data_IF_911473727155
#
_entry.id   IF_911473727155
#
_cell.length_a   1.000
_cell.length_b   1.000
_cell.length_c   1.000
_cell.angle_alpha   90.00
_cell.angle_beta   90.00
_cell.angle_gamma   90.00
#
_symmetry.space_group_name_H-M   'P 1'
#
loop_
_entity.id
_entity.type
_entity.pdbx_description
1 polymer ?
#
# COMPACT_ATOMS: atom_id res chain seq x y z
N UNK A 1 3.07 -5.57 -45.41
CA UNK A 1 3.11 -4.11 -44.60
C UNK A 1 2.48 -2.60 -45.29
N UNK A 2 3.36 -2.27 -46.48
CA UNK A 2 2.53 -1.19 -47.13
C UNK A 2 0.98 -1.39 -47.31
N UNK A 3 0.49 -2.32 -47.79
CA UNK A 3 -1.25 -2.55 -47.99
C UNK A 3 -1.97 -1.99 -47.01
N UNK A 4 -1.30 -2.77 -45.97
CA UNK A 4 -2.46 -2.74 -44.33
C UNK A 4 -2.34 -1.30 -43.98
N UNK A 5 -0.93 -0.55 -43.94
CA UNK A 5 -1.32 1.06 -43.66
C UNK A 5 -1.92 1.52 -44.22
N UNK A 6 -1.92 1.62 -45.57
CA UNK A 6 -2.89 2.10 -46.61
C UNK A 6 -4.42 1.82 -46.31
N UNK A 7 -4.43 1.20 -46.01
CA UNK A 7 -5.70 0.12 -45.94
C UNK A 7 -5.71 0.65 -44.61
N UNK A 8 -5.98 1.17 -43.33
CA UNK A 8 -5.85 1.74 -42.28
C UNK A 8 -5.75 2.90 -42.39
N UNK A 9 -5.14 3.88 -43.44
CA UNK A 9 -5.44 5.32 -43.57
C UNK A 9 -6.41 5.41 -44.40
N UNK A 10 -7.18 4.57 -45.67
CA UNK A 10 -8.25 4.69 -45.93
C UNK A 10 -9.64 4.35 -44.88
N UNK A 11 -9.84 3.32 -44.22
CA UNK A 11 -10.10 3.54 -42.90
C UNK A 11 -10.69 4.58 -42.03
N UNK A 12 -9.29 4.93 -41.88
CA UNK A 12 -9.57 6.29 -41.04
C UNK A 12 -10.22 7.16 -41.69
N UNK A 13 -10.00 7.88 -43.41
CA UNK A 13 -10.69 8.43 -44.27
C UNK A 13 -12.07 8.45 -44.09
N UNK A 14 -12.49 6.89 -43.99
CA UNK A 14 -14.05 6.83 -44.38
C UNK A 14 -14.76 6.74 -42.77
N UNK A 15 -14.00 6.72 -41.71
CA UNK A 15 -14.41 7.01 -40.28
C UNK A 15 -15.02 8.97 -40.14
N UNK A 16 -13.46 9.66 -40.37
CA UNK A 16 -13.95 10.80 -40.39
C UNK A 16 -14.44 11.69 -41.50
N UNK A 17 -15.22 10.68 -42.47
CA UNK A 17 -16.03 11.93 -43.73
C UNK A 17 -17.75 11.19 -43.01
N UNK A 18 -18.01 10.15 -42.05
CA UNK A 18 -18.85 9.39 -41.52
C UNK A 18 -19.29 8.41 -42.28
N UNK A 19 -18.44 7.70 -43.23
CA UNK A 19 -18.92 6.60 -44.43
C UNK A 19 -19.03 5.42 -43.26
N UNK A 20 -18.09 5.42 -42.03
CA UNK A 20 -18.32 3.76 -41.32
C UNK A 20 -18.02 4.67 -39.70
N UNK A 21 -19.26 4.16 -38.65
CA UNK A 21 -19.59 4.10 -37.42
C UNK A 21 -18.61 3.62 -36.78
N UNK A 22 -17.44 4.34 -35.96
CA UNK A 22 -16.31 3.41 -35.34
C UNK A 22 -16.44 3.77 -33.77
N UNK A 23 -15.54 3.14 -32.82
CA UNK A 23 -15.33 3.62 -31.57
C UNK A 23 -14.27 4.14 -31.94
N UNK A 24 -14.03 5.46 -31.30
CA UNK A 24 -12.71 6.60 -31.62
C UNK A 24 -11.42 6.10 -31.16
N UNK A 25 -11.75 4.89 -29.88
CA UNK A 25 -10.33 4.73 -28.90
C UNK A 25 -10.09 3.06 -29.96
N UNK A 26 -10.37 2.53 -30.89
CA UNK A 26 -10.33 1.51 -31.73
C UNK A 26 -9.75 2.01 -32.75
N UNK A 27 -10.38 3.23 -33.38
CA UNK A 27 -9.65 4.04 -34.10
C UNK A 27 -7.95 4.58 -34.08
N UNK A 28 -7.80 5.40 -33.33
CA UNK A 28 -6.46 5.11 -32.51
C UNK A 28 -5.61 4.02 -32.62
N UNK A 29 -6.17 2.91 -31.86
CA UNK A 29 -5.54 2.04 -31.74
C UNK A 29 -4.72 1.36 -32.82
N UNK A 30 -5.69 1.47 -33.76
CA UNK A 30 -5.80 0.58 -35.10
C UNK A 30 -4.56 1.96 -35.80
N UNK A 31 -4.15 3.21 -35.80
CA UNK A 31 -3.34 4.17 -36.12
C UNK A 31 -2.45 3.67 -35.76
N UNK A 32 -2.18 3.52 -34.50
CA UNK A 32 -1.02 3.11 -33.58
C UNK A 32 -0.67 2.17 -34.12
N UNK A 33 -1.19 1.01 -34.22
CA UNK A 33 -0.82 -0.71 -34.59
C UNK A 33 -0.31 -0.51 -36.13
N UNK A 34 -0.84 0.38 -36.97
CA UNK A 34 -0.55 -0.12 -38.30
C UNK A 34 0.81 1.23 -38.56
N UNK A 35 1.20 2.03 -37.48
CA UNK A 35 2.23 2.87 -37.75
C UNK A 35 1.61 4.15 -38.71
N UNK A 36 0.23 4.44 -38.90
CA UNK A 36 -0.15 5.28 -39.80
C UNK A 36 0.35 7.14 -39.95
N UNK A 37 0.93 7.20 -40.92
CA UNK A 37 1.62 8.89 -40.72
C UNK A 37 0.78 9.77 -42.21
N UNK A 38 0.76 11.18 -41.79
CA UNK A 38 0.43 11.99 -42.74
C UNK A 38 0.94 11.60 -44.29
N UNK A 39 1.62 10.95 -44.42
CA UNK A 39 1.81 10.62 -46.08
C UNK A 39 0.74 9.44 -46.23
N UNK A 40 0.44 8.82 -45.38
CA UNK A 40 -0.39 7.36 -45.82
C UNK A 40 -1.65 8.03 -45.77
N UNK A 41 -2.28 9.14 -45.03
CA UNK A 41 -3.19 9.81 -45.02
C UNK A 41 -3.52 10.52 -46.78
N UNK A 42 -2.34 11.30 -47.10
CA UNK A 42 -2.87 11.97 -48.17
C UNK A 42 -2.34 11.00 -49.62
N UNK A 43 -1.70 9.92 -49.38
CA UNK A 43 -1.70 8.80 -50.41
C UNK A 43 -3.42 8.30 -50.64
N UNK A 44 -4.03 7.84 -49.28
CA UNK A 44 -5.49 7.22 -49.26
C UNK A 44 -6.54 8.65 -49.80
N UNK A 45 -6.08 10.04 -49.87
CA UNK A 45 -6.89 10.78 -50.17
C UNK A 45 -6.85 11.18 -51.41
N UNK A 46 -5.72 10.93 -52.09
CA UNK A 46 -5.36 11.06 -53.66
C UNK A 46 -5.97 9.78 -54.44
N UNK A 47 -5.65 8.67 -53.97
CA UNK A 47 -6.91 7.74 -54.25
C UNK A 47 -8.86 7.69 -54.41
N UNK A 48 -9.14 8.33 -53.42
CA UNK A 48 -10.37 8.59 -53.37
C UNK A 48 -10.80 10.32 -53.82
N UNK A 49 -9.69 10.87 -54.57
CA UNK A 49 -9.82 12.17 -54.95
C UNK A 49 -9.56 12.04 -56.71
N UNK A 50 -10.75 12.54 -57.30
CA UNK A 50 -10.21 12.46 -58.91
C UNK A 50 -8.84 13.93 -59.38
N UNK A 51 -8.37 14.64 -58.39
CA UNK A 51 -7.29 15.59 -58.68
C UNK A 51 -6.21 15.44 -57.61
N UNK A 52 -4.79 15.78 -58.34
CA UNK A 52 -4.04 16.09 -57.55
C UNK A 52 -4.00 16.88 -56.29
N UNK A 53 -4.30 16.31 -54.59
CA UNK A 53 -4.15 16.78 -53.52
C UNK A 53 -2.63 16.72 -53.38
N UNK A 54 -2.55 17.82 -52.27
CA UNK A 54 -0.63 18.21 -51.70
C UNK A 54 -1.28 18.00 -50.10
N UNK A 55 0.31 17.74 -49.85
CA UNK A 55 0.51 17.44 -48.39
C UNK A 55 -0.38 18.28 -47.14
N UNK A 56 -0.28 19.82 -47.71
CA UNK A 56 -0.88 20.62 -46.89
C UNK A 56 -2.55 20.19 -46.75
N UNK A 57 -3.11 19.55 -47.49
CA UNK A 57 -5.02 19.18 -47.79
C UNK A 57 -5.09 17.93 -46.40
N UNK A 58 -3.92 17.60 -46.27
CA UNK A 58 -4.28 16.35 -45.19
C UNK A 58 -4.07 16.60 -43.89
N UNK A 59 -2.75 17.45 -43.66
CA UNK A 59 -2.52 17.84 -42.26
C UNK A 59 -4.03 18.65 -41.84
N UNK A 60 -4.52 19.32 -42.83
CA UNK A 60 -5.36 20.93 -42.70
C UNK A 60 -6.88 19.83 -42.33
N UNK A 61 -6.79 18.55 -42.97
CA UNK A 61 -7.84 17.26 -42.90
C UNK A 61 -7.62 17.06 -41.23
N UNK A 62 -6.72 15.92 -40.83
CA UNK A 62 -6.64 15.19 -39.88
C UNK A 62 -6.83 16.67 -38.70
N UNK A 63 -6.31 17.72 -38.30
CA UNK A 63 -6.63 19.19 -37.81
C UNK A 63 -7.82 19.39 -37.46
N UNK A 64 -8.57 19.28 -38.68
CA UNK A 64 -10.03 19.64 -38.39
C UNK A 64 -10.72 18.71 -37.59
N UNK A 65 -10.42 16.98 -38.02
CA UNK A 65 -11.02 16.35 -37.28
C UNK A 65 -10.30 16.25 -35.67
N UNK A 66 -9.43 16.87 -34.83
CA UNK A 66 -8.89 17.02 -33.95
C UNK A 66 -9.71 17.74 -33.40
N UNK A 67 -9.64 18.93 -33.94
CA UNK A 67 -10.66 19.87 -33.16
C UNK A 67 -11.99 19.41 -33.31
N UNK A 68 -12.49 19.25 -33.83
CA UNK A 68 -13.74 18.18 -33.71
C UNK A 68 -13.89 17.57 -31.56
N UNK A 69 -12.80 16.82 -31.94
CA UNK A 69 -12.59 15.89 -30.41
C UNK A 69 -12.01 16.83 -29.79
N UNK A 70 -11.01 18.14 -29.52
CA UNK A 70 -10.91 19.26 -28.64
C UNK A 70 -12.34 20.04 -28.15
N UNK A 71 -13.51 20.13 -29.10
CA UNK A 71 -14.81 20.84 -29.09
C UNK A 71 -15.72 19.97 -28.29
N UNK A 72 -15.62 18.61 -28.16
CA UNK A 72 -16.39 17.63 -27.62
C UNK A 72 -15.48 17.29 -26.02
N UNK A 73 -14.45 17.94 -26.10
CA UNK A 73 -13.88 17.17 -24.72
C UNK A 73 -13.25 16.19 -24.70
N UNK A 74 -12.71 15.54 -25.91
CA UNK A 74 -12.17 14.37 -26.07
C UNK A 74 -10.57 14.26 -25.91
N UNK A 75 -10.12 14.55 -25.04
CA UNK A 75 -8.48 15.35 -25.00
C UNK A 75 -7.55 14.58 -25.05
N UNK A 76 -7.95 13.04 -24.73
CA UNK A 76 -7.07 11.87 -24.82
C UNK A 76 -6.60 11.05 -26.14
N UNK A 77 -7.99 11.39 -27.18
CA UNK A 77 -7.86 10.70 -28.44
C UNK A 77 -7.60 12.00 -28.72
N UNK A 78 -7.84 13.29 -28.78
CA UNK A 78 -7.24 14.44 -29.56
C UNK A 78 -5.60 14.37 -29.63
N UNK A 79 -5.21 14.71 -28.42
CA UNK A 79 -3.76 14.20 -28.14
C UNK A 79 -2.96 13.12 -28.53
N UNK A 80 -3.90 11.84 -28.52
CA UNK A 80 -3.52 10.52 -29.68
C UNK A 80 -3.23 10.81 -30.75
N UNK A 81 -3.66 11.44 -31.61
CA UNK A 81 -3.65 12.24 -32.93
C UNK A 81 -3.15 12.91 -33.03
N UNK A 82 -2.60 13.32 -32.58
CA UNK A 82 -1.65 15.11 -32.95
C UNK A 82 -0.56 14.19 -32.49
N UNK A 83 0.00 13.30 -31.46
CA UNK A 83 1.35 12.56 -31.10
C UNK A 83 1.43 11.49 -32.09
N UNK A 84 0.09 10.64 -33.22
CA UNK A 84 0.54 9.86 -34.50
C UNK A 84 0.53 10.76 -35.22
N UNK A 85 0.30 11.76 -35.23
CA UNK A 85 0.61 12.34 -37.30
C UNK A 85 1.76 13.67 -36.74
N UNK A 86 2.37 13.68 -35.56
CA UNK A 86 3.48 14.41 -35.53
C UNK A 86 3.01 16.20 -35.28
N UNK A 87 1.89 16.38 -34.98
CA UNK A 87 1.03 17.59 -35.08
C UNK A 87 1.67 18.50 -33.55
N UNK A 88 1.98 20.03 -33.90
CA UNK A 88 2.16 20.36 -32.52
C UNK A 88 1.90 21.92 -32.40
N UNK A 89 0.68 22.40 -33.47
CA UNK A 89 0.41 23.79 -33.37
C UNK A 89 -0.50 24.21 -32.56
N UNK A 90 -0.90 23.16 -31.19
CA UNK A 90 -1.85 23.45 -30.74
C UNK A 90 -0.66 24.39 -29.20
N UNK A 91 0.18 24.08 -29.31
CA UNK A 91 1.14 24.70 -27.84
C UNK A 91 0.59 24.31 -26.34
N UNK A 92 0.88 26.00 -25.94
CA UNK A 92 0.73 25.90 -24.35
C UNK A 92 -1.10 26.19 -24.59
N UNK A 93 -1.64 26.85 -24.95
CA UNK A 93 -2.94 27.13 -24.73
C UNK A 93 -3.88 25.89 -24.69
N UNK A 94 -3.63 24.77 -25.84
CA UNK A 94 -4.43 23.75 -25.62
C UNK A 94 -3.71 22.65 -24.25
N UNK A 95 -2.77 22.88 -23.56
CA UNK A 95 -2.48 22.40 -21.97
C UNK A 95 -2.99 23.35 -20.86
N UNK A 96 -3.47 24.24 -21.00
CA UNK A 96 -4.28 25.25 -20.09
C UNK A 96 -5.23 24.36 -20.11
N UNK A 97 -6.02 24.46 -21.58
CA UNK A 97 -7.13 23.72 -20.92
C UNK A 97 -7.47 22.90 -20.96
N UNK A 98 -6.96 21.60 -21.07
CA UNK A 98 -6.76 20.78 -20.12
C UNK A 98 -6.60 20.30 -18.92
N UNK A 99 -6.00 21.72 -18.69
CA UNK A 99 -5.95 21.44 -17.09
C UNK A 99 -7.09 22.20 -16.18
N UNK A 100 -7.68 23.22 -17.06
CA UNK A 100 -8.66 23.51 -16.36
C UNK A 100 -9.73 22.58 -16.73
N UNK A 101 -10.15 21.75 -17.86
CA UNK A 101 -10.88 20.66 -17.91
C UNK A 101 -11.01 19.45 -16.80
N UNK A 102 -9.63 19.58 -16.16
CA UNK A 102 -9.25 18.34 -15.24
C UNK A 102 -8.90 17.15 -15.94
N UNK A 103 -8.65 17.46 -17.27
CA UNK A 103 -8.18 16.02 -17.92
C UNK A 103 -6.77 16.02 -18.02
N UNK A 104 -6.01 15.65 -16.52
CA UNK A 104 -4.47 15.76 -16.30
C UNK A 104 -3.99 15.09 -16.72
N UNK A 105 -4.64 13.73 -17.32
CA UNK A 105 -4.24 12.40 -18.30
C UNK A 105 -3.66 13.20 -19.89
N UNK A 106 -4.49 13.93 -20.41
CA UNK A 106 -4.19 14.18 -21.65
C UNK A 106 -3.18 15.10 -21.64
N UNK A 107 -3.11 16.08 -20.50
CA UNK A 107 -2.20 17.12 -20.28
C UNK A 107 -1.09 16.66 -19.93
N UNK A 108 -0.47 15.57 -19.13
CA UNK A 108 0.61 15.11 -19.31
C UNK A 108 1.23 14.11 -20.45
N UNK A 109 0.30 13.48 -21.07
CA UNK A 109 0.11 12.91 -23.03
C UNK A 109 0.93 14.05 -23.64
N UNK A 110 0.33 15.36 -23.96
CA UNK A 110 0.63 16.44 -24.66
C UNK A 110 2.29 17.02 -24.15
N UNK A 111 2.43 17.09 -22.89
CA UNK A 111 3.21 17.94 -22.22
C UNK A 111 4.53 16.87 -22.80
N UNK A 112 4.37 15.72 -22.47
CA UNK A 112 5.35 14.56 -22.43
C UNK A 112 6.05 14.29 -24.61
N UNK A 113 4.75 15.04 -25.07
CA UNK A 113 5.00 15.00 -26.64
C UNK A 113 5.68 16.01 -27.04
N UNK A 114 5.15 16.91 -26.36
CA UNK A 114 6.08 18.50 -26.93
C UNK A 114 7.41 18.78 -25.93
N UNK A 115 7.95 17.63 -25.60
CA UNK A 115 9.07 18.03 -24.78
C UNK A 115 9.33 18.64 -23.18
N UNK A 116 10.82 18.60 -23.29
CA UNK A 116 10.64 19.75 -21.99
C UNK A 116 10.52 20.60 -21.48
N UNK A 117 10.50 21.59 -22.30
CA UNK A 117 9.61 22.86 -21.76
C UNK A 117 8.16 22.63 -21.70
N UNK A 118 7.22 22.22 -22.22
CA UNK A 118 6.07 21.91 -21.86
C UNK A 118 5.82 21.38 -20.86
N UNK A 119 6.29 20.43 -20.09
CA UNK A 119 6.88 19.79 -19.09
C UNK A 119 7.29 20.40 -17.71
N UNK A 120 8.14 21.25 -17.82
CA UNK A 120 8.27 22.22 -16.92
C UNK A 120 6.56 23.43 -16.60
N UNK A 121 6.14 23.59 -17.81
CA UNK A 121 4.93 24.45 -17.85
C UNK A 121 4.09 23.49 -17.13
N UNK A 122 3.65 22.43 -17.53
CA UNK A 122 2.91 21.37 -16.60
C UNK A 122 3.20 21.51 -15.18
N UNK A 123 5.03 21.22 -14.92
CA UNK A 123 5.20 21.25 -13.83
C UNK A 123 4.59 22.39 -12.74
N UNK A 124 4.87 23.61 -12.87
CA UNK A 124 4.41 24.79 -12.74
C UNK A 124 2.81 24.90 -12.71
N UNK A 125 2.20 24.80 -13.48
CA UNK A 125 0.69 24.81 -13.23
C UNK A 125 0.12 23.97 -11.85
N UNK A 126 0.62 22.50 -12.20
CA UNK A 126 0.65 21.72 -10.79
C UNK A 126 0.94 22.46 -9.67
N UNK A 127 1.78 22.75 -9.35
CA UNK A 127 2.41 23.71 -8.08
C UNK A 127 1.56 24.71 -7.56
N UNK A 128 0.88 25.36 -8.72
CA UNK A 128 0.21 26.56 -9.24
C UNK A 128 -1.22 25.81 -8.21
N UNK A 129 -1.77 24.99 -8.84
CA UNK A 129 -3.27 24.14 -8.11
C UNK A 129 -2.92 23.30 -6.57
N UNK A 130 -1.51 23.37 -6.38
CA UNK A 130 -1.05 22.73 -5.13
C UNK A 130 -1.70 20.81 -5.14
N UNK A 131 -0.70 20.35 -6.47
CA UNK A 131 -0.89 19.37 -6.89
C UNK A 131 0.73 19.01 -6.69
N UNK A 132 1.33 18.39 -5.86
CA UNK A 132 2.40 18.13 -5.58
C UNK A 132 2.71 16.81 -5.92
N UNK A 133 2.02 16.16 -5.32
CA UNK A 133 1.86 14.12 -5.79
C UNK A 133 2.46 14.51 -7.28
N UNK A 134 1.74 15.15 -8.17
CA UNK A 134 1.50 15.10 -9.69
C UNK A 134 2.81 15.88 -10.01
N UNK A 135 2.96 16.94 -9.75
CA UNK A 135 4.31 17.53 -10.03
C UNK A 135 5.57 16.93 -9.92
N UNK A 136 5.64 16.34 -8.32
CA UNK A 136 6.86 15.82 -8.23
C UNK A 136 7.22 14.08 -9.52
N UNK A 137 5.72 13.62 -9.43
CA UNK A 137 5.60 12.40 -10.34
C UNK A 137 6.36 12.81 -12.00
N UNK A 138 6.05 13.96 -12.14
CA UNK A 138 6.45 14.27 -13.73
C UNK A 138 8.15 14.78 -13.56
N UNK A 139 8.44 15.50 -12.67
CA UNK A 139 9.52 16.08 -12.31
C UNK A 139 10.61 14.67 -12.29
N UNK A 140 10.36 13.50 -11.47
CA UNK A 140 11.17 12.16 -11.15
C UNK A 140 11.45 11.28 -12.51
N UNK A 141 9.83 11.23 -13.31
CA UNK A 141 10.09 10.44 -14.11
C UNK A 141 11.02 11.05 -15.76
N UNK A 142 10.84 12.39 -15.95
CA UNK A 142 11.67 12.89 -16.76
C UNK A 142 12.98 13.83 -16.58
N UNK A 143 13.17 13.78 -15.50
CA UNK A 143 14.80 13.89 -14.85
C UNK A 143 14.82 15.40 -14.72
N UNK A 144 13.56 15.94 -14.08
CA UNK A 144 13.71 17.36 -14.10
C UNK A 144 14.34 18.13 -12.95
N UNK A 145 14.93 17.65 -11.98
CA UNK A 145 15.35 17.92 -10.39
C UNK A 145 16.24 18.74 -10.38
N UNK A 146 17.07 19.42 -11.53
CA UNK A 146 17.75 20.87 -11.65
C UNK A 146 17.17 21.55 -11.96
N UNK A 147 16.41 21.35 -12.53
CA UNK A 147 14.84 22.90 -12.88
C UNK A 147 13.96 23.20 -11.96
N UNK A 148 13.98 22.27 -10.96
CA UNK A 148 12.69 22.42 -10.43
C UNK A 148 13.33 21.66 -8.70
N UNK A 149 14.06 22.66 -8.20
CA UNK A 149 14.59 21.87 -6.69
C UNK A 149 14.07 21.94 -5.78
N UNK A 150 13.11 23.25 -5.48
CA UNK A 150 12.55 23.53 -4.14
C UNK A 150 11.32 22.69 -4.14
N UNK A 151 10.67 22.55 -5.14
CA UNK A 151 9.09 21.88 -5.89
C UNK A 151 9.59 20.33 -5.62
N UNK A 152 10.67 19.80 -5.54
CA UNK A 152 10.82 18.00 -5.90
C UNK A 152 11.19 18.47 -3.95
N UNK A 153 12.58 19.38 -3.52
CA UNK A 153 12.07 18.89 -2.07
C UNK A 153 10.91 18.75 -1.26
N UNK A 154 10.52 20.07 -1.72
CA UNK A 154 8.73 20.29 -0.88
C UNK A 154 7.87 19.10 -1.05
N UNK A 155 7.95 18.29 -1.97
CA UNK A 155 7.10 17.56 -2.39
C UNK A 155 7.53 15.90 -1.44
N UNK A 156 9.10 15.46 -1.28
CA UNK A 156 9.88 14.76 0.17
C UNK A 156 9.13 14.71 1.50
N UNK A 157 9.17 16.22 1.58
CA UNK A 157 8.68 16.77 3.15
C UNK A 157 7.61 16.42 3.08
N UNK A 158 6.56 16.56 2.55
CA UNK A 158 5.01 16.45 2.26
C UNK A 158 5.09 14.52 2.30
N UNK A 159 6.14 14.09 1.42
CA UNK A 159 5.45 12.47 1.64
C UNK A 159 5.91 12.32 3.40
N UNK A 160 6.79 12.72 3.30
CA UNK A 160 7.79 12.00 5.10
C UNK A 160 6.86 12.87 5.61
N UNK A 161 6.48 13.61 5.97
CA UNK A 161 5.09 13.96 6.91
C UNK A 161 3.94 13.41 6.82
N UNK A 162 3.51 12.85 5.79
CA UNK A 162 2.21 11.71 5.65
C UNK A 162 2.74 10.65 6.16
N UNK A 163 3.90 9.94 6.30
CA UNK A 163 4.77 8.78 6.64
C UNK A 163 4.72 8.55 7.66
N UNK A 164 5.26 10.05 8.68
CA UNK A 164 5.13 10.15 9.79
C UNK A 164 4.51 10.14 11.08
N UNK A 165 2.66 10.48 10.22
CA UNK A 165 1.52 10.89 10.39
C UNK A 165 0.98 9.76 10.48
N UNK A 166 1.30 8.35 9.96
CA UNK A 166 1.18 6.86 9.98
C UNK A 166 1.62 6.32 10.96
N UNK A 167 2.65 6.31 11.77
CA UNK A 167 3.97 6.19 11.91
C UNK A 167 4.89 5.28 11.45
N UNK A 168 5.06 5.54 10.34
CA UNK A 168 6.06 4.89 9.09
C UNK A 168 7.30 5.24 9.40
N UNK A 169 7.54 5.60 10.35
CA UNK A 169 9.04 6.08 10.49
C UNK A 169 10.61 5.62 10.12
N UNK A 170 10.38 4.46 10.32
CA UNK A 170 11.53 3.78 9.35
C UNK A 170 11.58 3.50 7.72
N UNK A 171 10.22 3.76 7.22
CA UNK A 171 10.42 4.04 5.76
C UNK A 171 10.58 5.42 5.28
N UNK A 172 10.13 6.50 6.61
CA UNK A 172 10.17 7.91 6.22
C UNK A 172 11.77 8.10 6.15
N UNK A 173 12.51 7.64 7.11
CA UNK A 173 13.99 7.24 7.17
C UNK A 173 14.72 6.97 5.81
N UNK A 174 14.31 5.57 5.77
CA UNK A 174 14.89 5.01 4.18
C UNK A 174 14.56 6.23 3.24
N UNK A 175 13.69 6.47 2.77
CA UNK A 175 13.72 8.11 1.91
C UNK A 175 14.06 8.86 2.25
N UNK A 176 14.54 9.43 3.73
CA UNK A 176 15.43 10.47 3.84
C UNK A 176 16.83 10.23 4.20
N UNK A 177 17.49 8.94 4.21
CA UNK A 177 19.08 8.68 4.83
C UNK A 177 20.17 9.70 3.84
N UNK A 178 19.66 9.64 2.74
CA UNK A 178 20.52 10.29 1.81
C UNK A 178 20.49 11.66 1.89
N UNK A 179 19.86 12.66 2.78
CA UNK A 179 19.49 14.35 2.26
C UNK A 179 19.32 14.64 3.91
N UNK A 180 20.17 15.09 4.44
CA UNK A 180 20.72 15.74 5.37
C UNK A 180 19.50 16.66 5.88
N UNK A 181 19.06 17.79 5.29
CA UNK A 181 17.57 18.61 5.49
C UNK A 181 16.09 17.77 6.08
N UNK A 182 15.94 16.69 4.74
CA UNK A 182 15.18 15.72 5.17
C UNK A 182 15.32 14.87 6.67
N UNK A 183 16.36 14.62 6.79
CA UNK A 183 16.22 13.97 8.38
C UNK A 183 16.47 14.42 9.29
N UNK A 184 16.76 16.09 9.32
CA UNK A 184 16.39 16.86 10.17
C UNK A 184 14.97 17.06 10.22
N UNK A 185 14.20 17.62 9.26
CA UNK A 185 12.96 17.41 8.90
C UNK A 185 12.66 16.26 9.98
N UNK A 186 12.47 15.19 9.77
CA UNK A 186 11.85 14.21 10.24
C UNK A 186 12.21 13.97 11.42
N UNK A 187 13.18 14.55 12.54
CA UNK A 187 13.89 14.38 13.53
C UNK A 187 12.29 15.93 14.11
N UNK A 188 12.51 17.24 13.25
CA UNK A 188 11.19 17.92 14.21
C UNK A 188 9.99 17.37 13.91
N UNK A 189 9.77 16.37 12.88
CA UNK A 189 8.32 15.85 12.98
C UNK A 189 7.96 14.89 13.89
N UNK A 190 9.30 14.00 14.73
CA UNK A 190 9.28 13.22 15.65
C UNK A 190 9.35 14.41 16.65
N UNK A 191 9.77 15.10 17.34
CA UNK A 191 9.75 15.99 18.46
C UNK A 191 8.12 16.35 18.58
N UNK A 192 7.66 17.09 17.61
CA UNK A 192 6.38 17.38 17.00
C UNK A 192 5.16 16.40 17.74
N UNK A 193 5.61 15.06 17.17
CA UNK A 193 4.70 13.76 17.27
C UNK A 193 5.14 13.69 18.88
N UNK A 194 6.05 13.93 19.85
CA UNK A 194 6.24 13.14 20.76
C UNK A 194 7.11 11.68 21.04
N UNK A 195 7.57 11.35 20.14
CA UNK A 195 8.45 10.41 19.58
C UNK A 195 10.05 10.73 20.51
N UNK A 196 10.32 11.29 21.68
CA UNK A 196 11.66 11.19 22.24
C UNK A 196 13.03 10.26 21.72
N UNK A 197 12.35 9.20 21.74
CA UNK A 197 13.06 7.92 21.51
C UNK A 197 13.50 7.69 20.37
N UNK A 198 12.49 8.16 18.96
CA UNK A 198 12.75 8.24 17.78
C UNK A 198 13.69 9.53 17.49
N UNK A 199 13.67 10.60 18.41
CA UNK A 199 14.27 11.74 17.96
C UNK A 199 16.22 11.29 18.45
N UNK A 200 15.90 10.73 19.71
CA UNK A 200 17.18 10.41 20.05
C UNK A 200 18.20 9.22 18.88
N UNK A 201 17.16 8.32 18.11
CA UNK A 201 17.80 7.60 17.72
C UNK A 201 18.15 8.00 16.60
N UNK A 202 17.81 8.85 15.95
CA UNK A 202 18.00 9.92 14.57
C UNK A 202 19.06 10.34 14.47
N UNK A 203 18.93 11.05 15.80
CA UNK A 203 20.28 12.34 16.05
C UNK A 203 21.52 11.77 16.73
N UNK A 204 21.32 10.28 16.95
CA UNK A 204 22.36 9.26 17.17
C UNK A 204 22.82 8.71 15.78
N UNK A 205 22.08 8.13 14.55
CA UNK A 205 22.14 7.57 14.14
C UNK A 205 23.05 7.99 12.91
N UNK A 206 22.43 9.29 12.91
CA UNK A 206 23.05 10.03 11.55
C UNK A 206 23.88 11.31 11.87
N UNK A 207 24.27 11.29 13.44
CA UNK A 207 25.19 12.23 14.31
C UNK A 207 24.56 13.82 14.04
N UNK A 208 23.19 14.06 13.98
CA UNK A 208 22.50 14.87 13.87
C UNK A 208 22.66 16.00 14.92
N UNK A 209 23.24 17.30 15.38
CA UNK A 209 23.44 18.02 16.30
C UNK A 209 22.28 19.00 16.23
N UNK A 210 21.96 19.84 17.82
CA UNK A 210 21.43 21.37 17.39
C UNK A 210 19.94 20.96 17.95
N UNK A 211 19.63 19.54 18.02
CA UNK A 211 18.04 19.50 19.13
C UNK A 211 18.12 19.17 19.98
N UNK A 212 17.40 19.88 20.88
CA UNK A 212 17.10 19.67 22.23
C UNK A 212 17.34 18.26 22.95
N UNK A 213 18.57 17.74 23.19
CA UNK A 213 17.87 16.40 23.82
C UNK A 213 17.48 15.99 25.04
N UNK A 214 16.54 15.30 25.27
CA UNK A 214 15.62 15.26 26.35
C UNK A 214 15.94 15.21 27.35
N UNK A 215 15.78 16.30 27.81
CA UNK A 215 15.47 17.04 29.49
C UNK A 215 14.58 16.51 29.40
N UNK A 216 13.93 15.26 30.27
CA UNK A 216 12.74 14.49 31.02
C UNK A 216 11.98 16.09 31.51
N UNK A 217 10.82 16.39 30.36
CA UNK A 217 9.80 17.14 30.09
C UNK A 217 9.13 17.25 31.54
N UNK A 218 8.90 17.97 32.30
CA UNK A 218 7.92 17.89 33.53
C UNK A 218 6.55 16.79 33.41
N UNK A 219 6.23 16.34 34.25
CA UNK A 219 5.37 15.52 34.36
C UNK A 219 3.59 15.72 33.44
N UNK A 220 3.53 17.32 33.36
CA UNK A 220 2.27 17.65 33.49
C UNK A 220 1.67 17.78 31.73
N UNK A 221 2.57 17.61 30.77
CA UNK A 221 1.81 17.77 29.49
C UNK A 221 1.01 16.39 29.12
N UNK A 222 0.07 16.19 29.65
CA UNK A 222 -1.33 15.82 29.50
C UNK A 222 -1.73 14.82 28.15
N UNK A 223 -0.95 15.33 26.88
CA UNK A 223 -1.50 14.90 25.70
C UNK A 223 -0.80 14.23 24.69
N UNK A 224 0.09 13.20 25.13
CA UNK A 224 0.74 11.94 24.31
C UNK A 224 1.02 10.69 25.44
N UNK A 225 0.95 9.83 26.23
CA UNK A 225 1.35 8.83 27.29
C UNK A 225 0.90 8.16 26.39
N UNK A 226 1.84 6.98 25.90
CA UNK A 226 1.66 5.75 25.20
C UNK A 226 1.63 4.51 26.57
N UNK A 227 1.12 3.50 26.09
CA UNK A 227 0.77 2.40 27.44
C UNK A 227 2.19 1.64 27.20
N UNK A 228 2.58 1.34 28.91
CA UNK A 228 3.72 0.52 28.83
C UNK A 228 3.63 -0.87 29.58
N UNK A 229 4.42 -2.06 29.79
CA UNK A 229 3.49 -3.67 29.92
C UNK A 229 3.31 -3.17 31.37
N UNK A 230 4.74 -2.47 31.85
CA UNK A 230 4.57 -2.37 33.36
C UNK A 230 2.85 -1.76 33.77
N UNK A 231 2.15 -1.03 33.24
CA UNK A 231 1.08 -0.13 33.68
C UNK A 231 0.08 -1.47 33.27
N UNK A 232 0.13 -2.85 32.44
CA UNK A 232 -0.72 -3.87 32.16
C UNK A 232 -0.32 -5.14 33.28
N UNK A 233 0.30 -4.78 34.01
CA UNK A 233 1.17 -5.74 35.00
C UNK A 233 1.51 -7.36 34.77
N UNK A 234 2.13 -7.70 33.65
CA UNK A 234 2.95 -8.24 32.93
C UNK A 234 4.00 -8.53 33.58
N UNK A 235 4.10 -9.79 33.90
CA UNK A 235 5.33 -10.56 35.07
C UNK A 235 6.64 -10.84 34.08
N UNK A 236 6.15 -11.24 33.22
CA UNK A 236 7.32 -11.55 32.61
C UNK A 236 7.18 -11.61 30.41
N UNK A 237 8.43 -10.97 29.99
CA UNK A 237 8.34 -10.87 28.76
C UNK A 237 9.49 -11.96 28.07
N UNK A 238 9.00 -12.98 27.34
CA UNK A 238 9.60 -14.45 27.40
C UNK A 238 10.27 -14.32 25.55
N UNK A 239 11.63 -14.33 25.10
CA UNK A 239 11.85 -14.21 23.67
C UNK A 239 11.96 -15.93 23.43
N UNK A 240 11.49 -16.32 22.42
CA UNK A 240 11.23 -17.83 22.09
C UNK A 240 11.96 -17.95 20.95
N UNK A 241 13.05 -19.19 20.64
CA UNK A 241 14.26 -18.89 19.40
C UNK A 241 14.63 -20.30 19.75
N UNK A 242 14.29 -21.29 20.78
CA UNK A 242 14.40 -22.38 20.65
C UNK A 242 13.67 -23.61 20.91
N UNK A 243 13.85 -25.03 20.48
CA UNK A 243 12.70 -25.77 20.63
C UNK A 243 12.42 -26.22 21.81
N UNK A 244 13.11 -26.31 22.97
CA UNK A 244 12.67 -26.73 23.74
C UNK A 244 12.00 -24.90 25.18
N UNK A 245 12.20 -23.84 24.48
CA UNK A 245 11.69 -22.87 25.03
C UNK A 245 10.21 -22.58 24.50
N UNK A 246 10.31 -23.17 23.25
CA UNK A 246 8.59 -23.20 22.42
C UNK A 246 7.84 -23.97 23.22
N UNK A 247 8.54 -25.55 23.46
CA UNK A 247 7.31 -26.70 24.22
C UNK A 247 7.69 -26.02 25.61
N UNK A 248 8.30 -25.34 26.56
CA UNK A 248 7.88 -24.69 27.67
C UNK A 248 6.48 -23.19 27.84
N UNK A 249 6.95 -22.95 26.65
CA UNK A 249 5.71 -21.78 26.44
C UNK A 249 4.25 -22.45 25.89
N UNK A 250 4.23 -23.12 25.25
CA UNK A 250 3.37 -23.83 24.61
C UNK A 250 2.99 -24.81 26.02
N UNK A 251 3.30 -25.45 27.17
CA UNK A 251 2.81 -25.98 27.77
C UNK A 251 2.39 -24.85 28.95
N UNK A 252 3.01 -23.58 28.92
CA UNK A 252 1.94 -22.39 29.61
C UNK A 252 1.05 -21.99 29.25
N UNK A 253 0.79 -22.19 27.63
CA UNK A 253 -0.60 -21.44 26.91
C UNK A 253 -1.73 -22.31 26.94
N UNK A 254 -1.11 -23.57 27.18
CA UNK A 254 -2.63 -24.64 27.48
C UNK A 254 -3.29 -24.63 28.34
N UNK A 255 -2.65 -24.47 29.93
CA UNK A 255 -3.11 -23.55 31.06
C UNK A 255 -4.22 -22.64 30.94
N UNK A 256 -3.82 -21.91 29.87
CA UNK A 256 -4.69 -20.57 29.86
C UNK A 256 -5.83 -20.80 29.07
N UNK A 257 -7.17 -19.96 29.82
CA UNK A 257 -8.34 -19.93 28.63
C UNK A 257 -8.62 -18.98 27.32
N UNK A 258 -7.46 -18.09 27.91
CA UNK A 258 -7.94 -16.68 26.95
C UNK A 258 -6.00 -16.52 26.23
N UNK A 259 -6.14 -16.14 25.26
CA UNK A 259 -4.41 -15.57 24.85
C UNK A 259 -4.29 -14.45 23.81
N UNK A 260 -3.96 -13.48 23.50
CA UNK A 260 -3.71 -12.65 22.77
C UNK A 260 -3.03 -12.67 21.49
N UNK A 261 -3.01 -12.70 20.43
CA UNK A 261 -2.50 -13.13 19.30
C UNK A 261 -1.70 -12.04 18.15
N UNK A 262 -0.65 -11.75 17.85
CA UNK A 262 -0.57 -10.85 16.77
C UNK A 262 0.81 -11.22 16.21
N UNK A 263 1.11 -10.55 14.98
CA UNK A 263 2.35 -11.18 14.11
C UNK A 263 3.22 -9.65 13.63
N UNK A 264 4.86 -9.71 12.89
CA UNK A 264 5.51 -9.05 12.58
C UNK A 264 5.90 -9.53 11.31
N UNK A 265 6.24 -8.56 10.34
CA UNK A 265 7.03 -8.81 9.55
C UNK A 265 7.73 -7.92 8.96
N UNK A 266 8.82 -7.54 8.65
CA UNK A 266 9.45 -6.85 7.88
C UNK A 266 8.47 -5.99 6.49
N UNK A 267 8.20 -4.84 6.34
CA UNK A 267 7.25 -4.04 5.52
C UNK A 267 8.74 -3.87 4.14
N UNK A 268 7.87 -4.19 3.15
CA UNK A 268 8.38 -4.32 1.19
C UNK A 268 8.06 -2.93 0.83
N UNK A 269 9.47 -2.33 0.70
CA UNK A 269 8.86 -0.88 -0.18
C UNK A 269 9.29 -0.76 -1.15
N UNK A 270 9.07 -1.93 -1.62
CA UNK A 270 9.78 -2.25 -3.38
C UNK A 270 8.20 -2.49 -4.07
N UNK A 271 7.40 -2.01 -4.90
CA UNK A 271 6.30 -2.03 -5.69
C UNK A 271 6.12 -3.41 -6.26
N UNK A 272 5.50 -4.39 -6.08
CA UNK A 272 5.34 -5.41 -6.97
C UNK A 272 6.86 -6.53 -6.79
N UNK A 273 7.30 -6.40 -5.43
CA UNK A 273 7.87 -7.60 -5.24
C UNK A 273 7.65 -8.80 -4.13
N UNK A 274 7.81 -9.56 -3.99
CA UNK A 274 7.00 -10.68 -2.88
C UNK A 274 6.67 -10.76 -1.69
N UNK A 275 5.53 -10.17 -0.89
CA UNK A 275 5.73 -9.91 0.73
C UNK A 275 6.63 -10.81 1.26
N UNK A 276 7.19 -10.21 2.28
CA UNK A 276 8.50 -10.81 3.48
C UNK A 276 7.65 -11.56 3.99
N UNK A 277 8.42 -12.71 4.67
CA UNK A 277 8.23 -13.52 5.72
C UNK A 277 7.70 -12.73 7.12
N UNK A 278 6.55 -13.46 7.67
CA UNK A 278 6.15 -13.36 9.28
C UNK A 278 7.91 -13.60 9.66
N UNK A 279 8.01 -12.85 10.43
CA UNK A 279 8.94 -12.63 11.23
C UNK A 279 9.06 -12.71 12.59
N UNK A 280 8.19 -12.63 13.17
CA UNK A 280 7.83 -13.56 14.74
C UNK A 280 6.52 -13.08 15.04
N UNK A 281 6.43 -13.97 15.98
CA UNK A 281 4.54 -13.99 16.61
C UNK A 281 4.56 -13.33 17.92
N UNK A 282 3.40 -13.22 18.41
CA UNK A 282 3.54 -12.51 19.98
C UNK A 282 1.87 -13.25 20.05
N UNK A 283 2.68 -14.24 21.49
CA UNK A 283 1.69 -15.03 22.26
C UNK A 283 1.27 -14.40 23.47
N UNK A 284 0.00 -13.61 24.24
CA UNK A 284 0.39 -13.27 25.20
C UNK A 284 -0.81 -13.70 26.26
N UNK A 285 -0.59 -13.86 27.40
CA UNK A 285 -1.86 -14.07 28.54
C UNK A 285 -1.85 -12.81 29.19
N UNK A 286 -3.16 -13.19 30.37
CA UNK A 286 -3.16 -11.78 31.33
C UNK A 286 -1.34 -11.63 31.86
N UNK A 287 -0.76 -12.35 32.13
CA UNK A 287 0.50 -12.47 32.59
C UNK A 287 1.99 -12.29 32.05
N UNK A 288 2.08 -12.77 31.41
CA UNK A 288 2.82 -13.41 30.28
C UNK A 288 2.81 -13.35 29.25
N UNK A 289 3.98 -12.05 28.48
CA UNK A 289 4.42 -12.25 26.69
C UNK A 289 5.28 -12.60 26.23
N UNK A 290 5.01 -14.00 25.57
CA UNK A 290 5.80 -15.05 24.61
C UNK A 290 6.44 -14.42 23.00
N UNK A 291 7.10 -13.80 22.76
CA UNK A 291 7.65 -13.78 21.72
C UNK A 291 8.38 -14.62 20.37
N UNK A 292 7.90 -15.13 19.75
CA UNK A 292 8.58 -16.45 18.96
C UNK A 292 9.50 -16.02 17.81
N UNK A 293 10.94 -16.28 17.93
CA UNK A 293 10.80 -16.06 16.30
C UNK A 293 10.77 -17.39 15.22
N UNK A 294 9.69 -16.70 14.60
CA UNK A 294 9.23 -17.82 13.26
C UNK A 294 10.27 -18.11 12.59
N UNK A 295 11.24 -17.17 11.86
CA UNK A 295 12.20 -17.43 11.46
C UNK A 295 13.26 -18.76 11.89
N UNK A 296 13.88 -18.12 13.19
CA UNK A 296 15.06 -19.39 13.45
C UNK A 296 14.22 -20.91 14.12
N UNK A 297 12.77 -20.57 14.40
CA UNK A 297 12.08 -21.88 14.64
C UNK A 297 11.93 -22.87 13.71
N UNK A 298 11.13 -21.96 12.62
CA UNK A 298 11.02 -22.79 11.49
C UNK A 298 12.37 -23.57 10.82
N UNK A 299 13.66 -22.62 10.69
CA UNK A 299 14.52 -23.09 10.11
C UNK A 299 15.67 -24.24 11.03
N UNK A 300 15.16 -24.31 12.49
CA UNK A 300 16.06 -24.78 13.39
C UNK A 300 15.25 -26.42 13.41
N UNK A 301 13.83 -26.10 14.29
CA UNK A 301 12.90 -27.15 14.44
C UNK A 301 11.83 -26.97 14.00
N UNK A 302 11.02 -27.18 12.67
CA UNK A 302 10.02 -26.95 11.92
C UNK A 302 8.99 -28.08 12.45
N UNK A 303 9.61 -29.54 12.53
CA UNK A 303 8.25 -30.20 13.43
C UNK A 303 7.50 -29.63 14.64
N UNK A 304 8.59 -29.35 15.10
CA UNK A 304 8.40 -28.94 16.69
C UNK A 304 7.46 -27.45 16.90
N UNK A 305 8.59 -26.83 15.53
CA UNK A 305 7.09 -25.49 15.52
C UNK A 305 5.77 -25.62 15.66
N UNK A 306 5.66 -26.37 14.14
CA UNK A 306 4.14 -27.01 14.10
C UNK A 306 3.60 -27.84 14.73
N UNK A 307 3.66 -28.88 15.77
CA UNK A 307 3.39 -29.50 16.49
C UNK A 307 2.79 -28.64 17.27
N UNK A 308 3.80 -27.57 18.11
CA UNK A 308 3.41 -26.84 19.03
C UNK A 308 2.63 -25.27 18.96
N UNK A 309 2.65 -24.88 17.89
CA UNK A 309 1.55 -24.14 17.20
C UNK A 309 -0.24 -24.77 17.07
N UNK A 310 0.07 -25.99 16.41
CA UNK A 310 -1.35 -26.68 16.41
C UNK A 310 -2.05 -26.89 17.78
N UNK A 311 -1.19 -27.41 19.00
CA UNK A 311 -1.88 -27.38 20.04
C UNK A 311 -2.48 -26.14 20.72
N UNK A 312 -2.47 -24.95 19.98
CA UNK A 312 -2.31 -23.83 20.31
C UNK A 312 -3.48 -23.26 19.65
N UNK A 313 -3.47 -23.07 17.72
CA UNK A 313 -4.29 -22.31 17.58
C UNK A 313 -5.52 -23.12 16.90
N UNK A 314 -5.13 -24.73 16.87
CA UNK A 314 -6.08 -25.44 17.16
C UNK A 314 -6.76 -25.98 17.85
N UNK A 315 -6.66 -25.70 19.11
CA UNK A 315 -7.08 -26.13 20.43
C UNK A 315 -8.32 -25.44 20.52
N UNK A 316 -9.67 -25.89 20.80
CA UNK A 316 -10.55 -25.15 20.99
C UNK A 316 -10.68 -24.95 22.61
N UNK A 317 -9.73 -25.21 23.45
CA UNK A 317 -9.56 -24.61 24.80
C UNK A 317 -9.22 -23.41 25.28
N UNK A 318 -8.48 -22.84 23.96
CA UNK A 318 -7.87 -21.77 24.56
C UNK A 318 -8.78 -20.22 23.43
N UNK A 319 -8.92 -19.41 24.32
CA UNK A 319 -9.38 -18.71 22.82
C UNK A 319 -8.60 -17.50 22.82
N UNK A 320 -8.57 -17.60 21.27
CA UNK A 320 -7.32 -16.65 20.41
C UNK A 320 -8.13 -15.37 20.47
N UNK A 321 -7.63 -14.25 20.87
CA UNK A 321 -7.98 -13.02 20.38
C UNK A 321 -6.86 -12.35 19.46
N UNK A 322 -7.44 -11.32 18.57
CA UNK A 322 -6.63 -10.82 17.11
C UNK A 322 -7.27 -9.95 17.32
N UNK A 323 -6.77 -9.13 16.48
CA UNK A 323 -7.41 -7.87 15.56
C UNK A 323 -7.19 -8.02 14.23
N UNK A 324 -8.32 -8.30 13.47
CA UNK A 324 -8.00 -8.35 12.10
C UNK A 324 -7.15 -9.60 12.01
N UNK A 325 -7.18 -10.32 12.14
CA UNK A 325 -6.06 -11.53 12.32
C UNK A 325 -6.30 -12.64 11.32
N UNK A 326 -7.28 -12.49 10.65
CA UNK A 326 -7.24 -13.20 9.25
C UNK A 326 -6.45 -12.60 8.34
N UNK A 327 -6.08 -11.44 8.15
CA UNK A 327 -4.73 -10.86 7.77
C UNK A 327 -3.22 -11.69 7.73
N UNK A 328 -3.23 -11.50 9.25
CA UNK A 328 -2.15 -12.42 9.93
C UNK A 328 -2.19 -13.63 9.42
N UNK A 329 -2.74 -14.28 9.61
CA UNK A 329 -2.98 -15.67 9.14
C UNK A 329 -3.14 -16.18 7.78
N UNK A 330 -3.56 -15.19 7.02
CA UNK A 330 -2.95 -15.02 5.60
C UNK A 330 -1.51 -14.92 5.44
N UNK A 331 -0.70 -14.22 5.75
CA UNK A 331 0.32 -13.67 6.13
C UNK A 331 1.34 -15.11 6.46
N UNK A 332 0.64 -15.71 7.67
CA UNK A 332 1.65 -16.80 8.01
C UNK A 332 1.49 -18.04 7.25
N UNK A 333 0.39 -18.59 6.94
CA UNK A 333 0.01 -19.22 5.62
C UNK A 333 1.31 -19.09 4.56
N UNK A 334 1.17 -17.73 3.94
CA UNK A 334 2.05 -17.39 2.62
C UNK A 334 3.18 -17.60 2.70
N UNK A 335 3.99 -17.57 4.34
CA UNK A 335 5.28 -17.72 4.71
C UNK A 335 5.69 -19.12 5.24
N UNK A 336 4.84 -19.52 5.36
CA UNK A 336 5.32 -20.90 6.10
C UNK A 336 4.30 -21.82 5.26
N UNK A 337 3.95 -22.37 4.09
CA UNK A 337 3.06 -23.44 3.64
C UNK A 337 3.43 -24.58 3.61
N UNK A 338 4.53 -25.10 4.04
CA UNK A 338 4.53 -26.60 4.93
C UNK A 338 3.80 -26.69 6.24
N UNK A 339 3.82 -25.64 6.71
CA UNK A 339 3.38 -26.54 8.77
C UNK A 339 1.84 -25.92 8.28
N UNK A 340 1.32 -27.26 9.40
CA UNK A 340 -0.36 -27.53 9.03
C UNK A 340 -0.64 -26.28 10.10
N UNK A 341 -0.01 -26.07 11.62
CA UNK A 341 -0.45 -24.99 12.10
C UNK A 341 -1.04 -23.78 12.16
N UNK A 342 -0.97 -23.19 10.58
CA UNK A 342 -1.49 -21.59 10.08
C UNK A 342 -2.35 -22.36 8.86
N UNK A 343 -2.72 -23.43 8.73
CA UNK A 343 -3.87 -23.54 7.65
C UNK A 343 -5.33 -23.76 8.60
N UNK A 344 -5.18 -23.82 10.36
CA UNK A 344 -6.31 -24.05 10.71
C UNK A 344 -6.60 -23.06 11.42
N UNK A 345 -7.12 -22.94 12.36
CA UNK A 345 -7.62 -22.05 13.89
C UNK A 345 -9.04 -22.00 14.23
N UNK A 346 -9.14 -22.73 15.93
CA UNK A 346 -9.89 -22.62 16.07
C UNK A 346 -10.44 -21.55 17.68
N UNK A 347 -12.12 -21.39 17.90
CA UNK A 347 -11.62 -20.37 18.98
C UNK A 347 -11.33 -19.15 18.63
N UNK A 348 -11.23 -18.36 17.41
CA UNK A 348 -10.51 -17.22 17.53
C UNK A 348 -11.81 -15.92 17.70
N UNK A 349 -11.49 -15.16 18.39
CA UNK A 349 -11.80 -13.98 18.67
C UNK A 349 -11.94 -12.62 17.53
N UNK A 350 -12.30 -12.01 16.72
CA UNK A 350 -11.49 -11.00 16.55
C UNK A 350 -11.74 -9.54 17.08
N UNK A 351 -11.56 -8.67 17.85
CA UNK A 351 -11.68 -7.82 18.60
C UNK A 351 -12.16 -6.54 17.46
N UNK A 352 -11.36 -6.54 17.00
CA UNK A 352 -12.11 -5.42 15.77
C UNK A 352 -13.54 -5.58 15.17
N UNK A 353 -14.25 -7.04 15.37
CA UNK A 353 -15.61 -7.52 14.95
C UNK A 353 -16.25 -6.65 15.93
N UNK A 354 -15.93 -6.65 17.13
CA UNK A 354 -16.80 -6.76 18.58
C UNK A 354 -16.98 -5.36 18.59
N UNK A 355 -15.76 -4.26 18.32
CA UNK A 355 -15.76 -3.04 18.66
C UNK A 355 -16.89 -2.58 17.72
N UNK A 356 -16.54 -2.79 16.66
CA UNK A 356 -17.06 -2.15 15.38
C UNK A 356 -16.00 -0.61 15.27
N UNK A 357 -15.43 -1.00 13.68
CA UNK A 357 -14.86 -0.19 13.01
C UNK A 357 -14.15 1.03 14.09
N UNK A 358 -13.52 1.70 15.77
CA UNK A 358 -12.70 2.15 16.37
C UNK A 358 -12.07 3.25 15.40
N UNK A 359 -12.08 4.39 14.46
CA UNK A 359 -11.27 4.98 14.17
C UNK A 359 -9.72 5.04 14.75
N UNK A 360 -8.84 4.86 13.64
CA UNK A 360 -7.90 4.73 14.42
C UNK A 360 -6.75 3.80 14.23
N UNK A 361 -7.40 1.90 13.98
CA UNK A 361 -6.85 1.02 14.56
C UNK A 361 -7.12 0.66 15.78
N UNK A 362 -6.37 -0.46 16.14
CA UNK A 362 -5.82 -1.13 17.21
C UNK A 362 -5.55 -0.52 18.54
N UNK A 363 -4.67 0.81 17.99
CA UNK A 363 -3.95 1.96 18.90
C UNK A 363 -5.20 2.99 19.45
N UNK A 364 -6.19 3.31 18.49
CA UNK A 364 -7.57 4.44 18.63
C UNK A 364 -8.33 3.46 19.36
N UNK A 365 -8.69 1.87 19.36
CA UNK A 365 -9.52 1.50 20.38
C UNK A 365 -8.80 1.46 22.10
N UNK A 366 -7.82 0.56 21.76
CA UNK A 366 -6.76 0.84 23.23
C UNK A 366 -6.94 2.19 23.88
N UNK A 367 -6.63 3.48 23.11
CA UNK A 367 -6.91 4.67 24.04
C UNK A 367 -8.61 5.00 24.25
N UNK A 368 -9.24 4.49 23.52
CA UNK A 368 -10.55 4.45 23.80
C UNK A 368 -11.11 4.01 25.55
N UNK A 369 -10.63 2.45 25.20
CA UNK A 369 -10.92 1.74 26.42
C UNK A 369 -9.96 2.15 27.62
N UNK A 370 -8.67 2.00 27.39
CA UNK A 370 -7.56 2.29 28.45
C UNK A 370 -7.06 3.29 28.73
N UNK A 371 -7.52 3.99 27.89
CA UNK A 371 -7.23 5.87 27.98
C UNK A 371 -5.75 6.31 27.83
N UNK A 372 -4.75 4.90 26.81
CA UNK A 372 -3.58 5.60 26.81
C UNK A 372 -3.67 5.01 25.11
N UNK A 373 -2.72 5.40 24.41
CA UNK A 373 -2.78 4.26 22.97
C UNK A 373 -1.48 3.70 22.90
N UNK A 374 -1.63 2.88 21.71
CA UNK A 374 0.14 2.60 21.36
C UNK A 374 0.74 3.30 21.03
N UNK A 375 2.44 3.17 21.04
CA UNK A 375 3.27 3.96 20.36
C UNK A 375 3.45 3.43 19.49
N UNK A 376 3.84 4.09 17.99
CA UNK A 376 3.41 3.56 16.79
C UNK A 376 4.70 3.46 16.21
N UNK A 377 5.73 3.72 16.58
CA UNK A 377 7.18 3.87 15.98
C UNK A 377 8.00 2.49 15.02
N UNK A 378 7.69 1.61 15.95
CA UNK A 378 8.13 0.08 15.76
C UNK A 378 6.85 -0.51 14.42
N UNK A 379 6.28 -0.10 14.15
CA UNK A 379 5.26 -1.01 13.32
C UNK A 379 5.63 -0.87 11.58
N UNK A 380 6.47 -0.13 11.76
CA UNK A 380 7.37 -0.80 10.20
C UNK A 380 8.80 -1.31 10.66
N UNK A 381 9.09 -1.28 11.21
CA UNK A 381 10.34 -1.80 11.55
C UNK A 381 11.26 -2.91 10.69
N UNK A 382 12.32 -3.14 10.62
CA UNK A 382 13.02 -4.01 10.12
C UNK A 382 12.84 -5.41 11.15
N UNK A 383 11.51 -6.34 10.90
CA UNK A 383 11.50 -6.91 11.98
C UNK A 383 12.17 -8.35 11.77
N UNK A 384 13.59 -8.37 10.90
CA UNK A 384 14.33 -9.44 10.99
C UNK A 384 15.35 -9.26 11.22
N UNK A 385 15.27 -8.19 11.48
CA UNK A 385 16.93 -7.74 12.83
C UNK A 385 16.91 -8.46 13.72
N UNK A 386 18.31 -9.12 13.85
CA UNK A 386 18.46 -10.20 14.95
C UNK A 386 19.59 -9.45 15.73
N UNK A 387 19.98 -9.03 17.03
CA UNK A 387 18.84 -9.12 17.76
C UNK A 387 18.04 -8.17 17.84
N UNK A 388 16.73 -8.31 18.36
CA UNK A 388 15.45 -7.36 18.19
C UNK A 388 16.01 -6.35 19.33
N UNK A 389 15.52 -4.81 18.91
CA UNK A 389 16.27 -3.82 19.86
C UNK A 389 14.64 -3.79 20.79
N UNK A 390 15.09 -3.20 22.22
CA UNK A 390 14.13 -3.23 23.84
C UNK A 390 12.86 -3.00 23.11
N UNK A 391 12.80 -1.88 22.19
CA UNK A 391 11.46 -0.85 21.93
C UNK A 391 11.04 -1.54 20.79
N UNK A 392 11.22 -2.45 19.91
CA UNK A 392 10.80 -3.91 19.16
C UNK A 392 10.05 -4.75 19.95
N UNK A 393 10.78 -5.39 21.19
CA UNK A 393 10.62 -6.42 21.68
C UNK A 393 9.01 -5.74 22.63
N UNK A 394 9.22 -4.26 23.54
CA UNK A 394 8.04 -3.94 24.07
C UNK A 394 6.75 -3.86 22.83
N UNK A 395 7.06 -3.11 21.72
CA UNK A 395 5.78 -3.09 21.25
C UNK A 395 5.36 -4.43 20.74
N UNK A 396 6.16 -5.20 20.32
CA UNK A 396 5.70 -6.29 20.07
C UNK A 396 4.56 -6.84 20.96
N UNK A 397 4.82 -6.86 22.36
CA UNK A 397 4.71 -7.49 23.44
C UNK A 397 2.94 -7.05 23.38
N UNK A 398 3.30 -5.28 23.68
CA UNK A 398 2.20 -4.87 23.77
C UNK A 398 0.96 -5.16 22.84
N UNK A 399 0.94 -5.41 21.60
CA UNK A 399 0.20 -5.67 20.52
C UNK A 399 -0.54 -7.41 20.59
N UNK A 400 -0.15 -7.93 21.47
CA UNK A 400 -0.87 -8.85 22.06
C UNK A 400 -1.57 -8.65 23.18
N UNK A 401 -0.88 -7.99 24.20
CA UNK A 401 -1.51 -8.15 25.73
C UNK A 401 -2.63 -7.05 25.45
N UNK A 402 -2.40 -5.90 24.79
CA UNK A 402 -3.51 -5.26 25.25
C UNK A 402 -5.02 -5.93 24.63
N UNK A 403 -4.46 -6.81 23.82
CA UNK A 403 -5.68 -8.03 23.38
C UNK A 403 -6.60 -8.09 24.53
N UNK A 404 -6.21 -8.98 25.62
CA UNK A 404 -6.46 -9.29 26.83
C UNK A 404 -7.30 -8.83 27.45
N UNK A 405 -6.00 -7.02 27.58
CA UNK A 405 -6.99 -6.39 28.45
C UNK A 405 -8.18 -5.61 28.63
N UNK A 406 -8.01 -5.74 26.28
CA UNK A 406 -9.59 -5.01 25.96
C UNK A 406 -10.66 -6.36 26.32
N UNK A 407 -10.30 -7.49 26.19
CA UNK A 407 -11.28 -8.62 26.47
C UNK A 407 -12.06 -8.55 28.00
N UNK A 408 -10.97 -8.51 29.37
CA UNK A 408 -11.80 -8.14 30.78
C UNK A 408 -12.52 -7.40 30.57
N UNK A 409 -12.30 -6.21 29.84
CA UNK A 409 -13.09 -4.61 29.86
C UNK A 409 -14.48 -5.28 29.34
N UNK A 410 -14.29 -6.24 28.31
CA UNK A 410 -15.72 -6.55 27.86
C UNK A 410 -16.31 -7.54 28.78
N UNK A 411 -15.70 -8.46 29.20
CA UNK A 411 -16.69 -9.15 30.19
C UNK A 411 -16.57 -8.46 31.39
N UNK A 412 -16.10 -7.41 32.25
CA UNK A 412 -16.52 -6.34 33.16
C UNK A 412 -17.90 -5.70 32.81
N UNK A 413 -17.88 -5.48 31.66
CA UNK A 413 -19.50 -4.44 30.97
C UNK A 413 -20.52 -5.41 30.73
N UNK A 414 -20.08 -6.96 31.20
CA UNK A 414 -21.63 -7.88 30.46
C UNK A 414 -22.43 -8.45 32.17
N UNK A 415 -22.09 -8.03 33.00
CA UNK A 415 -22.32 -8.09 34.41
C UNK A 415 -23.82 -6.91 34.83
N UNK A 416 -24.91 -7.20 34.81
CA UNK A 416 -25.52 -5.97 35.18
C UNK A 416 -25.68 -5.68 36.20
N UNK A 417 -24.99 -3.94 36.38
CA UNK A 417 -24.92 -3.17 37.37
C UNK A 417 -25.84 -2.45 37.24
N UNK A 418 -27.50 -2.53 38.46
CA UNK A 418 -28.44 -1.54 38.79
C UNK A 418 -27.43 -0.13 38.89
N UNK A 419 -28.20 0.19 37.65
CA UNK A 419 -27.45 2.28 37.13
C UNK A 419 -27.76 2.66 35.86
N UNK A 420 -28.80 3.71 35.92
CA UNK A 420 -28.83 4.19 34.61
C UNK A 420 -27.33 4.74 33.72
N UNK A 421 -27.42 3.18 32.46
CA UNK A 421 -26.17 4.04 31.53
C UNK A 421 -26.94 2.65 29.95
N UNK A 422 -26.96 2.97 29.25
CA UNK A 422 -27.95 2.15 28.10
C UNK A 422 -26.45 1.30 27.77
N UNK A 423 -25.90 0.62 28.59
CA UNK A 423 -24.80 -0.74 28.38
C UNK A 423 -25.64 -1.82 27.45
N UNK A 424 -25.27 -1.28 25.96
CA UNK A 424 -25.66 -2.75 24.67
C UNK A 424 -24.88 -3.86 25.73
N UNK A 425 -25.49 -4.69 26.14
CA UNK A 425 -25.16 -5.94 26.27
C UNK A 425 -24.10 -6.07 25.25
N UNK A 426 -22.86 -6.29 24.97
CA UNK A 426 -21.75 -7.12 23.86
C UNK A 426 -22.24 -8.50 23.57
N UNK A 427 -22.24 -8.72 22.32
CA UNK A 427 -22.75 -9.74 21.75
C UNK A 427 -21.26 -10.50 21.51
N UNK A 428 -20.27 -10.62 21.51
CA UNK A 428 -19.01 -11.23 21.28
C UNK A 428 -18.94 -12.44 20.99
N UNK A 429 -19.79 -13.59 21.91
CA UNK A 429 -19.86 -14.74 21.60
C UNK A 429 -20.17 -15.21 19.92
N UNK A 430 -21.29 -14.40 19.42
CA UNK A 430 -21.51 -14.96 17.96
C UNK A 430 -20.17 -14.29 16.81
N UNK A 431 -18.81 -14.11 17.85
CA UNK A 431 -17.73 -13.70 16.95
C UNK A 431 -16.73 -14.55 16.87
N UNK A 432 -17.20 -15.51 17.41
CA UNK A 432 -15.76 -16.54 17.90
C UNK A 432 -16.22 -17.07 16.14
N UNK A 433 -15.15 -17.48 15.63
CA UNK A 433 -15.04 -18.19 14.38
C UNK A 433 -13.98 -19.12 14.77
N UNK A 434 -14.47 -20.24 13.83
CA UNK A 434 -13.26 -21.50 13.31
C UNK A 434 -12.77 -21.46 11.98
N UNK A 435 -11.41 -21.69 11.51
CA UNK A 435 -11.33 -21.96 9.96
C UNK A 435 -10.67 -23.19 9.63
N UNK A 436 -10.86 -23.90 8.55
CA UNK A 436 -9.87 -24.61 8.08
C UNK A 436 -9.71 -24.77 6.03
N UNK A 437 -8.60 -24.20 6.17
CA UNK A 437 -8.68 -24.22 4.66
C UNK A 437 -8.67 -25.24 3.87
N UNK A 438 -10.10 -25.40 3.25
CA UNK A 438 -10.18 -26.56 2.00
C UNK A 438 -9.08 -26.26 0.90
N UNK A 439 -8.23 -26.86 0.67
CA UNK A 439 -6.98 -26.55 -0.26
C UNK A 439 -7.90 -27.41 -1.18
N UNK A 440 -8.77 -27.86 -1.67
CA UNK A 440 -9.53 -27.90 -2.89
C UNK A 440 -10.36 -27.21 -3.94
N UNK A 441 -10.20 -26.00 -3.13
CA UNK A 441 -10.78 -24.92 -4.09
C UNK A 441 -9.63 -24.44 -5.05
N UNK A 442 -8.30 -24.66 -4.89
CA UNK A 442 -7.16 -23.71 -5.28
C UNK A 442 -6.64 -24.87 -6.97
N UNK A 443 -7.78 -26.34 -7.20
CA UNK A 443 -7.34 -26.95 -8.40
C UNK A 443 -8.15 -26.40 -9.51
N UNK A 444 -9.01 -25.91 -8.75
CA UNK A 444 -10.32 -25.11 -10.10
C UNK A 444 -9.89 -23.82 -11.01
N UNK A 445 -9.10 -23.29 -10.34
CA UNK A 445 -8.60 -21.85 -10.85
C UNK A 445 -7.44 -22.56 -11.72
N UNK A 446 -6.47 -23.58 -11.50
CA UNK A 446 -5.32 -23.95 -12.85
C UNK A 446 -5.95 -24.81 -13.68
N UNK A 447 -7.39 -25.47 -13.62
CA UNK A 447 -8.28 -25.88 -14.68
C UNK A 447 -8.25 -24.74 -16.18
N UNK A 448 -8.27 -23.33 -16.22
CA UNK A 448 -8.69 -22.36 -16.94
C UNK A 448 -7.25 -22.14 -17.59
N UNK A 449 -6.14 -22.44 -17.24
CA UNK A 449 -5.08 -22.13 -18.14
C UNK A 449 -4.26 -23.27 -19.13
N UNK A 450 -5.20 -23.82 -19.84
CA UNK A 450 -4.45 -24.71 -20.77
C UNK A 450 -4.68 -23.92 -22.52
N UNK A 451 -3.33 -24.51 -22.89
CA UNK A 451 -3.19 -23.61 -24.35
C UNK A 451 -4.18 -24.21 -25.38
N UNK A 452 -5.26 -23.78 -26.34
CA UNK A 452 -5.84 -24.26 -27.58
C UNK A 452 -5.09 -25.00 -28.38
N UNK A 453 -5.11 -26.35 -28.77
CA UNK A 453 -3.75 -26.87 -29.71
C UNK A 453 -4.06 -26.29 -30.78
N UNK A 454 -3.32 -26.62 -31.82
CA UNK A 454 -3.75 -26.53 -33.23
C UNK A 454 -4.48 -27.40 -33.75
N UNK A 455 -5.25 -27.71 -34.17
CA UNK A 455 -5.86 -28.82 -35.21
C UNK A 455 -5.12 -28.21 -36.92
N UNK A 456 -4.18 -28.90 -37.08
CA UNK A 456 -3.68 -29.45 -38.41
C UNK A 456 -5.15 -30.35 -39.05
N UNK A 457 -5.37 -30.19 -39.93
CA UNK A 457 -5.95 -30.57 -40.83
C UNK A 457 -5.18 -31.16 -42.64
N UNK A 458 -5.35 -32.75 -42.31
CA UNK A 458 -4.80 -33.77 -43.77
C UNK A 458 -6.17 -34.04 -44.01
N UNK A 459 -6.55 -33.59 -45.44
CA UNK A 459 -6.84 -34.46 -46.29
C UNK A 459 -8.63 -34.26 -46.52
N UNK A 460 -8.78 -33.86 -48.14
CA UNK A 460 -9.14 -34.17 -49.07
C UNK A 460 -8.80 -32.89 -49.99
#
# INVERSE_FOLDING_TARGET
MLQAQDLAAQLFLDVVQGSVLHDERLLVKILEVFNVKLVNVEKAMLISATQNISTEKAEAFVENYILRHIQSQSYMTAVSLLEQFSICNSGEPFLYKMIEEKDFRAAEKWASFMGKSMLCILVEEYVKLNMLKGAYGIIKRNNLQAEFPEVYHKCKESSLKTLAEKGCWDVAEERAKNDRQLLEYLVYLAMEAGYLEKVDELCGRYSLEGFVKAKEPDLDRLQSRYLSLDELFIDDLIWVDSADALQAATSYMEQCKVVGVDCEWKPNHVKGSKPNKVSIMQIASEKVAFILDLIKLYDDAPEILDSCLVRILHSPRVLKLGYNFQCDMHQLSGSYPKLACFKRYEMLLDIQKVFKEACGGLSGLVKKILGAGLNKTRRNSNWEQRPLTPQQLEYAALDAVVLVHLFQHIGSHSQPTDALDGSVKMEWKSHIVSHVDNSKKSQKDLKKIQPKTVQQAESH
#
